data_IF_557911911860
#
_entry.id   IF_557911911860
#
_cell.length_a   1.000
_cell.length_b   1.000
_cell.length_c   1.000
_cell.angle_alpha   90.00
_cell.angle_beta   90.00
_cell.angle_gamma   90.00
#
_symmetry.space_group_name_H-M   'P 1'
#
loop_
_entity.id
_entity.type
_entity.pdbx_description
1 polymer ?
#
# COMPACT_ATOMS: atom_id res chain seq x y z
N UNK A 1 23.56 25.45 49.01
CA UNK A 1 22.09 23.68 49.10
C UNK A 1 21.09 23.86 49.44
N UNK A 2 20.08 24.47 48.37
CA UNK A 2 19.04 24.42 47.72
C UNK A 2 18.58 24.26 46.27
N UNK A 3 18.22 23.03 46.13
CA UNK A 3 17.66 22.57 45.12
C UNK A 3 15.84 22.52 44.97
N UNK A 4 15.62 23.40 43.94
CA UNK A 4 14.70 23.69 43.20
C UNK A 4 14.00 22.70 42.52
N UNK A 5 12.67 21.74 42.96
CA UNK A 5 12.21 20.87 41.90
C UNK A 5 11.34 21.72 41.09
N UNK A 6 11.62 21.46 39.90
CA UNK A 6 10.46 21.99 38.92
C UNK A 6 9.40 20.89 38.46
N UNK A 7 8.45 20.66 39.10
CA UNK A 7 7.45 19.71 38.71
C UNK A 7 6.73 19.70 37.63
N UNK A 8 7.17 18.78 36.53
CA UNK A 8 6.62 18.62 35.27
C UNK A 8 5.09 18.21 35.10
N UNK A 9 4.44 19.12 34.78
CA UNK A 9 3.15 18.62 34.92
C UNK A 9 2.86 17.59 33.28
N UNK A 10 2.45 16.56 34.12
CA UNK A 10 2.42 15.25 33.13
C UNK A 10 1.07 15.97 31.76
N UNK A 11 0.99 16.12 30.70
CA UNK A 11 0.17 16.27 29.85
C UNK A 11 -0.77 14.76 30.18
N UNK A 12 -1.93 14.83 29.30
CA UNK A 12 -2.82 14.11 29.95
C UNK A 12 -2.95 13.04 28.12
N UNK A 13 -3.11 11.49 28.56
CA UNK A 13 -2.82 10.61 27.77
C UNK A 13 -4.03 11.20 26.37
N UNK A 14 -3.14 10.73 25.34
CA UNK A 14 -4.40 10.45 23.81
C UNK A 14 -5.38 10.09 23.56
N UNK A 15 -6.40 10.42 24.06
CA UNK A 15 -7.32 9.37 23.83
C UNK A 15 -7.52 8.42 23.12
N UNK A 16 -6.90 7.00 23.07
CA UNK A 16 -7.13 5.98 21.81
C UNK A 16 -8.20 6.29 21.24
N UNK A 17 -8.35 6.14 19.83
CA UNK A 17 -9.79 5.73 19.50
C UNK A 17 -10.45 4.32 19.46
N UNK A 18 -11.75 4.52 20.51
CA UNK A 18 -12.49 3.23 20.57
C UNK A 18 -12.64 2.69 19.37
N UNK A 19 -12.39 1.48 18.68
CA UNK A 19 -12.28 1.21 17.55
C UNK A 19 -13.64 0.68 17.13
N UNK A 20 -14.38 1.72 16.83
CA UNK A 20 -15.77 1.49 15.87
C UNK A 20 -15.65 1.15 14.45
N UNK A 21 -15.78 -0.29 13.94
CA UNK A 21 -16.41 -0.94 13.18
C UNK A 21 -16.31 -0.12 11.72
N UNK A 22 -15.17 0.15 11.01
CA UNK A 22 -15.41 0.82 9.89
C UNK A 22 -16.52 0.11 8.92
N UNK A 23 -17.50 0.44 8.83
CA UNK A 23 -18.14 0.36 7.27
C UNK A 23 -17.55 -0.19 6.03
N UNK A 24 -16.78 0.72 5.02
CA UNK A 24 -16.12 0.36 4.37
C UNK A 24 -15.24 -1.35 4.60
N UNK A 25 -14.52 -1.45 5.72
CA UNK A 25 -14.05 -2.88 5.94
C UNK A 25 -15.49 -3.61 6.24
N UNK A 26 -16.45 -3.24 6.86
CA UNK A 26 -17.33 -4.31 6.68
C UNK A 26 -18.37 -5.01 5.14
N UNK A 27 -17.84 -4.00 4.71
CA UNK A 27 -17.72 -5.13 3.16
C UNK A 27 -17.08 -6.20 2.84
N UNK A 28 -16.25 -6.79 3.13
CA UNK A 28 -14.83 -7.56 2.91
C UNK A 28 -15.24 -8.85 3.57
N UNK A 29 -14.91 -10.16 3.28
CA UNK A 29 -15.28 -11.23 4.30
C UNK A 29 -14.48 -11.35 5.24
N UNK A 30 -15.07 -11.64 6.34
CA UNK A 30 -14.17 -12.26 7.45
C UNK A 30 -12.55 -12.13 7.38
N UNK A 31 -12.52 -12.81 6.63
CA UNK A 31 -11.15 -13.59 5.99
C UNK A 31 -10.17 -12.28 5.76
N UNK A 32 -10.94 -11.53 4.73
CA UNK A 32 -10.18 -10.75 4.52
C UNK A 32 -9.86 -9.22 5.28
N UNK A 33 -11.27 -8.83 6.47
CA UNK A 33 -11.00 -8.21 7.07
C UNK A 33 -9.39 -8.43 7.86
N UNK A 34 -9.37 -9.52 8.30
CA UNK A 34 -8.55 -9.76 9.27
C UNK A 34 -7.41 -10.17 8.34
N UNK A 35 -7.17 -10.21 7.28
CA UNK A 35 -5.79 -9.35 6.27
C UNK A 35 -5.40 -8.17 6.83
N UNK A 36 -6.24 -7.24 6.05
CA UNK A 36 -6.31 -6.34 6.54
C UNK A 36 -5.40 -5.74 7.35
N UNK A 37 -6.48 -5.84 8.31
CA UNK A 37 -6.27 -5.94 10.23
C UNK A 37 -4.68 -6.25 10.67
N UNK A 38 -3.85 -7.19 9.83
CA UNK A 38 -2.31 -7.55 10.40
C UNK A 38 -1.52 -6.70 9.73
N UNK A 39 -2.04 -5.70 8.63
CA UNK A 39 -1.63 -4.22 8.07
C UNK A 39 -1.34 -2.95 8.99
N UNK A 40 -2.22 -3.26 9.94
CA UNK A 40 -2.19 -1.96 10.66
C UNK A 40 -0.96 -2.73 12.27
N UNK A 41 -1.43 -1.35 13.01
CA UNK A 41 -0.75 -1.76 14.46
C UNK A 41 -0.88 -2.85 15.50
N UNK A 42 -0.31 -2.35 16.54
CA UNK A 42 -1.17 -3.05 17.96
C UNK A 42 -2.62 -2.88 18.27
N UNK A 43 -2.59 -1.52 18.04
CA UNK A 43 -4.26 -1.26 18.02
C UNK A 43 -5.25 -2.11 17.46
N UNK A 44 -4.96 -2.77 16.89
CA UNK A 44 -6.22 -4.13 15.85
C UNK A 44 -6.02 -5.46 16.84
N UNK A 45 -5.30 -5.59 18.10
CA UNK A 45 -5.18 -6.61 18.99
C UNK A 45 -6.89 -7.12 18.85
N UNK A 46 -7.75 -6.34 19.88
CA UNK A 46 -8.92 -6.31 19.83
C UNK A 46 -10.06 -6.96 19.03
N UNK A 47 -9.90 -6.19 17.32
CA UNK A 47 -10.74 -6.36 16.49
C UNK A 47 -10.43 -8.17 15.62
N UNK A 48 -9.23 -7.88 15.83
CA UNK A 48 -8.49 -9.42 15.15
C UNK A 48 -9.12 -10.53 16.44
N UNK A 49 -9.21 -10.34 17.39
CA UNK A 49 -9.81 -11.56 18.46
C UNK A 49 -11.01 -12.03 18.56
N UNK A 50 -11.94 -10.81 17.92
CA UNK A 50 -13.29 -10.67 17.78
C UNK A 50 -13.74 -11.87 16.39
N UNK A 51 -12.78 -11.87 15.10
CA UNK A 51 -12.73 -11.96 13.92
C UNK A 51 -12.27 -13.64 14.17
N UNK A 52 -11.43 -13.79 15.65
CA UNK A 52 -10.90 -15.15 15.81
C UNK A 52 -11.97 -16.08 16.80
N UNK A 53 -12.77 -15.63 17.08
CA UNK A 53 -13.81 -16.18 17.84
C UNK A 53 -14.94 -16.43 16.97
N UNK A 54 -14.56 -15.87 15.85
CA UNK A 54 -15.90 -16.62 14.72
C UNK A 54 -15.38 -17.50 13.73
N UNK A 55 -16.27 -18.39 13.20
CA UNK A 55 -15.64 -19.57 11.93
C UNK A 55 -15.52 -18.75 10.93
N UNK A 56 -13.95 -18.57 10.77
CA UNK A 56 -12.87 -18.46 9.36
C UNK A 56 -12.64 -19.59 8.58
N UNK A 57 -12.93 -19.24 7.17
CA UNK A 57 -12.49 -20.12 6.60
C UNK A 57 -10.75 -19.75 5.94
N UNK A 58 -10.32 -20.69 6.97
CA UNK A 58 -8.61 -20.77 6.86
C UNK A 58 -8.31 -21.02 5.78
N UNK A 59 -8.39 -21.85 4.92
CA UNK A 59 -8.20 -21.55 3.24
C UNK A 59 -8.46 -20.52 2.63
N UNK A 60 -9.23 -20.00 2.49
CA UNK A 60 -9.27 -18.61 1.87
C UNK A 60 -8.14 -17.93 2.41
N UNK A 61 -8.19 -17.54 3.82
CA UNK A 61 -7.75 -16.53 4.43
C UNK A 61 -5.79 -16.80 4.32
N UNK A 62 -5.77 -18.17 3.97
CA UNK A 62 -4.31 -18.68 3.69
C UNK A 62 -3.87 -18.00 1.83
N UNK A 63 -4.73 -18.34 1.27
CA UNK A 63 -5.34 -17.64 -0.49
C UNK A 63 -5.11 -16.27 -0.48
N UNK A 64 -5.90 -15.50 0.61
CA UNK A 64 -5.74 -13.83 0.76
C UNK A 64 -3.85 -13.61 0.80
N UNK A 65 -3.71 -14.06 1.84
CA UNK A 65 -2.71 -14.04 3.03
C UNK A 65 -1.43 -14.34 1.98
N UNK A 66 -1.59 -15.26 0.95
CA UNK A 66 -0.36 -15.37 -0.17
C UNK A 66 -0.10 -14.68 -1.30
N UNK A 67 -1.40 -13.88 -1.56
CA UNK A 67 -1.39 -13.32 -2.81
C UNK A 67 -0.71 -12.03 -2.30
N UNK A 68 -0.71 -11.46 -1.26
CA UNK A 68 -0.56 -10.43 -0.70
C UNK A 68 0.93 -10.39 0.20
N UNK A 69 1.55 -11.70 -0.22
CA UNK A 69 2.86 -12.05 0.50
C UNK A 69 2.47 -11.80 1.70
N UNK A 70 1.57 -12.09 2.65
CA UNK A 70 1.33 -11.53 4.01
C UNK A 70 1.29 -12.64 5.02
N UNK A 71 1.91 -13.90 4.45
CA UNK A 71 1.85 -14.86 5.39
C UNK A 71 2.25 -15.11 6.53
N UNK A 72 3.80 -14.47 6.69
CA UNK A 72 4.60 -14.82 8.07
C UNK A 72 3.94 -13.96 8.73
N UNK A 73 4.04 -12.50 8.66
CA UNK A 73 2.75 -11.47 9.26
C UNK A 73 1.61 -12.07 10.07
N UNK A 74 1.03 -12.48 9.22
CA UNK A 74 -0.57 -13.19 9.25
C UNK A 74 -0.30 -14.72 10.59
N UNK A 75 0.69 -15.29 10.28
CA UNK A 75 1.36 -16.23 10.81
C UNK A 75 1.20 -15.34 12.83
N UNK A 76 2.33 -14.35 12.30
CA UNK A 76 2.92 -14.07 13.79
C UNK A 76 1.65 -13.38 14.63
N UNK A 77 0.96 -12.70 13.88
CA UNK A 77 -0.50 -12.30 14.46
C UNK A 77 -1.33 -13.87 15.13
N UNK A 78 -1.49 -14.71 14.43
CA UNK A 78 -1.98 -15.58 14.99
C UNK A 78 -1.81 -16.37 16.09
N UNK A 79 -0.26 -16.09 16.42
CA UNK A 79 0.80 -16.82 17.05
C UNK A 79 0.58 -15.70 18.31
N UNK A 80 0.58 -14.55 18.08
CA UNK A 80 0.33 -13.58 19.68
C UNK A 80 -0.84 -13.86 19.88
N UNK A 81 -1.91 -13.83 19.40
CA UNK A 81 -3.15 -13.72 19.49
C UNK A 81 -3.91 -15.14 20.28
N UNK A 82 -3.29 -16.21 19.74
CA UNK A 82 -3.29 -17.76 19.83
C UNK A 82 -4.46 -18.42 18.43
N UNK A 83 -4.01 -19.37 18.31
CA UNK A 83 -4.99 -19.83 17.19
C UNK A 83 -6.36 -20.51 16.86
N UNK A 84 -7.34 -19.93 18.25
CA UNK A 84 -8.17 -20.20 18.53
C UNK A 84 -8.73 -21.41 18.00
N UNK A 85 -9.74 -21.19 16.92
CA UNK A 85 -10.29 -22.66 16.77
C UNK A 85 -9.95 -23.44 15.59
N UNK A 86 -8.65 -22.86 15.36
CA UNK A 86 -7.71 -23.29 14.13
C UNK A 86 -7.22 -24.86 14.30
N UNK A 87 -7.58 -25.74 13.36
CA UNK A 87 -7.07 -27.10 13.13
C UNK A 87 -5.54 -27.25 13.40
N UNK A 88 -5.07 -28.26 14.06
CA UNK A 88 -3.48 -28.60 14.23
C UNK A 88 -3.18 -28.87 13.07
N UNK A 89 -3.47 -29.43 12.23
CA UNK A 89 -2.74 -29.99 10.38
C UNK A 89 -2.81 -28.28 10.12
N UNK A 90 -4.01 -27.59 9.79
CA UNK A 90 -3.80 -26.05 9.14
C UNK A 90 -2.74 -25.11 9.94
N UNK A 91 -2.75 -25.41 11.38
CA UNK A 91 -1.57 -24.54 12.24
C UNK A 91 -0.36 -24.93 11.54
N UNK A 92 -0.03 -26.44 11.38
CA UNK A 92 1.59 -26.68 10.90
C UNK A 92 1.58 -26.47 9.49
N UNK A 93 0.80 -26.35 8.99
CA UNK A 93 0.98 -25.78 7.12
C UNK A 93 1.20 -24.41 7.27
N UNK A 94 0.46 -24.11 7.80
CA UNK A 94 1.10 -22.09 8.75
C UNK A 94 2.37 -22.10 8.61
N UNK A 95 2.65 -23.01 9.83
CA UNK A 95 4.19 -23.00 10.37
C UNK A 95 5.63 -22.72 9.09
N UNK A 96 4.72 -24.23 8.38
CA UNK A 96 5.79 -24.05 7.31
C UNK A 96 5.79 -23.22 6.60
N UNK A 97 4.79 -22.80 6.17
CA UNK A 97 4.72 -21.63 4.79
C UNK A 97 5.29 -20.52 5.29
N UNK A 98 5.13 -20.34 6.72
CA UNK A 98 5.94 -18.99 7.56
C UNK A 98 7.74 -18.82 7.39
N UNK A 99 8.01 -20.15 7.96
CA UNK A 99 8.79 -20.84 7.66
C UNK A 99 9.88 -20.40 6.25
N UNK A 100 8.94 -20.87 5.49
CA UNK A 100 9.44 -20.79 3.65
C UNK A 100 9.29 -19.02 3.78
N UNK A 101 8.68 -18.46 4.11
CA UNK A 101 8.75 -16.93 3.73
C UNK A 101 10.13 -16.21 4.36
N UNK A 102 9.95 -16.29 6.19
CA UNK A 102 11.54 -16.20 6.26
C UNK A 102 12.84 -16.71 5.63
N UNK A 103 13.25 -17.79 5.34
CA UNK A 103 13.75 -18.00 4.31
C UNK A 103 13.77 -17.21 3.69
N UNK A 104 13.27 -17.39 2.77
CA UNK A 104 12.65 -16.29 1.47
C UNK A 104 13.38 -15.00 1.69
N UNK A 105 12.68 -14.31 2.43
CA UNK A 105 13.03 -12.91 3.16
C UNK A 105 14.56 -12.56 3.59
N UNK A 106 15.02 -13.65 4.05
CA UNK A 106 16.32 -13.63 4.60
C UNK A 106 17.57 -13.79 3.38
N UNK A 107 17.01 -14.68 2.27
CA UNK A 107 18.05 -14.75 0.81
C UNK A 107 17.66 -13.44 0.15
N UNK A 108 16.37 -13.08 -0.07
CA UNK A 108 16.47 -11.61 -0.59
C UNK A 108 17.41 -10.75 0.05
N UNK A 109 17.42 -10.56 1.75
CA UNK A 109 18.50 -9.64 2.15
C UNK A 109 19.75 -10.03 1.83
N UNK A 110 20.39 -10.96 1.93
CA UNK A 110 21.58 -11.30 1.63
C UNK A 110 21.90 -11.19 0.04
N UNK A 111 20.76 -11.18 -0.92
CA UNK A 111 21.36 -10.90 -2.09
C UNK A 111 21.17 -9.49 -2.74
N UNK A 112 20.34 -8.77 -2.08
CA UNK A 112 20.73 -7.10 -1.37
C UNK A 112 21.68 -6.59 -1.50
N UNK A 113 22.79 -7.47 -0.20
CA UNK A 113 24.03 -6.98 0.47
C UNK A 113 24.75 -7.31 -1.03
N UNK A 114 24.82 -8.20 -1.47
CA UNK A 114 25.86 -8.74 -2.39
C UNK A 114 25.49 -8.02 -3.41
N UNK A 115 25.01 -7.84 -4.00
CA UNK A 115 24.25 -6.66 -5.53
C UNK A 115 24.49 -5.86 -5.16
N UNK A 116 24.61 -4.76 -3.57
CA UNK A 116 25.15 -3.78 -3.39
C UNK A 116 26.47 -3.85 -3.00
N UNK A 117 27.28 -4.67 -2.38
CA UNK A 117 28.62 -4.94 -2.26
C UNK A 117 29.52 -5.06 -3.76
N UNK A 118 28.61 -5.45 -4.64
CA UNK A 118 29.37 -5.58 -6.13
C UNK A 118 29.46 -3.93 -6.58
N UNK A 119 28.28 -3.22 -6.84
CA UNK A 119 27.98 -2.37 -7.02
C UNK A 119 29.08 -0.76 -6.34
N UNK A 120 28.82 -0.67 -5.10
CA UNK A 120 29.98 -0.01 -4.68
C UNK A 120 31.25 0.00 -4.42
N UNK A 121 31.86 -1.18 -4.27
CA UNK A 121 33.12 -1.91 -4.87
C UNK A 121 33.80 -1.29 -5.84
N UNK A 122 32.73 -1.12 -7.25
CA UNK A 122 33.07 -0.33 -8.31
C UNK A 122 32.73 1.19 -8.19
N UNK A 123 32.90 1.70 -7.12
CA UNK A 123 32.39 3.36 -6.52
C UNK A 123 30.74 4.10 -7.23
N UNK A 124 30.07 2.49 -7.39
CA UNK A 124 28.94 2.91 -8.15
C UNK A 124 27.72 3.23 -7.12
N UNK A 125 27.65 4.49 -6.78
CA UNK A 125 26.72 4.79 -5.71
C UNK A 125 25.02 4.36 -5.60
N UNK A 126 24.64 3.70 -4.75
CA UNK A 126 23.13 2.62 -4.83
C UNK A 126 22.16 3.05 -3.82
N UNK A 127 21.13 3.79 -4.53
CA UNK A 127 19.97 4.21 -3.53
C UNK A 127 18.88 2.83 -3.15
N UNK A 128 18.85 2.66 -2.33
CA UNK A 128 18.00 1.24 -2.02
C UNK A 128 16.24 2.19 -2.12
N UNK A 129 15.25 0.99 -3.00
CA UNK A 129 14.26 2.11 -3.25
C UNK A 129 12.93 0.60 -2.68
N UNK A 130 12.05 1.09 -2.69
CA UNK A 130 10.49 0.61 -2.32
C UNK A 130 10.91 -0.40 -0.77
N UNK A 131 10.67 -2.17 -1.18
CA UNK A 131 10.74 -2.73 -0.16
C UNK A 131 12.32 -3.09 0.63
N UNK A 132 13.36 -2.31 -0.36
CA UNK A 132 14.31 -2.81 -0.31
C UNK A 132 14.83 -1.94 1.02
N UNK A 133 14.59 -0.67 0.58
CA UNK A 133 15.00 0.79 1.25
C UNK A 133 13.37 0.75 2.48
N UNK A 134 12.64 0.11 2.80
CA UNK A 134 11.43 0.62 3.88
C UNK A 134 12.17 -0.74 4.62
N UNK A 135 12.11 -2.21 4.23
CA UNK A 135 13.15 -3.43 5.18
C UNK A 135 14.23 -2.94 5.83
N UNK A 136 15.03 -1.91 5.15
CA UNK A 136 16.33 -1.43 5.64
C UNK A 136 16.17 -0.31 6.75
N UNK A 137 15.23 0.76 6.72
CA UNK A 137 15.34 1.42 7.45
C UNK A 137 13.72 1.97 8.41
N UNK A 138 13.13 1.20 8.24
CA UNK A 138 11.73 1.12 8.64
C UNK A 138 11.17 0.26 9.95
N UNK A 139 11.63 -1.08 9.15
CA UNK A 139 11.08 -2.32 9.61
C UNK A 139 12.12 -2.83 10.61
N UNK A 140 11.71 -3.60 11.60
CA UNK A 140 12.42 -4.07 12.12
C UNK A 140 13.80 -5.59 12.12
N UNK A 141 13.18 -5.90 11.12
CA UNK A 141 13.80 -6.95 10.26
C UNK A 141 13.40 -6.78 8.82
N UNK A 142 14.17 -7.28 7.86
CA UNK A 142 13.80 -7.67 6.46
C UNK A 142 12.73 -8.35 6.29
N UNK A 143 12.08 -9.16 6.91
CA UNK A 143 11.02 -10.67 7.01
C UNK A 143 10.10 -9.63 7.59
N UNK A 144 10.05 -8.62 8.42
CA UNK A 144 8.89 -8.07 8.81
C UNK A 144 8.02 -6.96 7.28
N UNK A 145 9.35 -6.84 6.42
CA UNK A 145 8.52 -6.03 5.28
C UNK A 145 8.38 -7.34 4.36
N UNK A 146 7.74 -8.06 3.57
CA UNK A 146 7.19 -9.19 2.87
C UNK A 146 7.44 -8.37 1.09
N UNK A 147 8.31 -9.10 0.48
CA UNK A 147 8.65 -8.23 -0.95
C UNK A 147 8.84 -9.50 -1.76
N UNK A 148 9.05 -9.81 -3.15
CA UNK A 148 9.49 -10.44 -4.26
C UNK A 148 10.35 -9.99 -5.02
N UNK A 149 10.64 -9.19 -4.88
CA UNK A 149 11.87 -8.27 -5.58
C UNK A 149 12.38 -7.36 -4.99
N UNK A 150 13.94 -7.21 -5.48
CA UNK A 150 14.27 -6.08 -5.54
C UNK A 150 14.76 -4.98 -6.23
N UNK A 151 14.48 -3.78 -5.73
CA UNK A 151 14.78 -2.64 -6.39
C UNK A 151 15.65 -1.53 -5.93
N UNK A 152 16.64 -1.36 -6.57
CA UNK A 152 17.59 -0.46 -6.28
C UNK A 152 17.78 0.71 -7.47
N UNK A 153 18.43 1.58 -7.23
CA UNK A 153 18.69 2.89 -8.13
C UNK A 153 19.90 3.51 -8.17
N UNK A 154 20.70 3.57 -9.23
CA UNK A 154 21.68 3.97 -9.42
C UNK A 154 21.60 5.38 -10.27
N UNK A 155 22.80 6.05 -10.73
CA UNK A 155 22.87 7.74 -11.32
C UNK A 155 22.48 6.63 -12.67
N UNK A 156 21.90 7.86 -13.10
CA UNK A 156 21.35 7.08 -14.92
C UNK A 156 22.79 6.82 -15.57
N UNK A 157 23.31 7.90 -15.62
CA UNK A 157 24.91 7.50 -16.31
C UNK A 157 26.02 6.01 -16.00
N UNK A 158 25.17 5.66 -15.00
CA UNK A 158 26.68 4.36 -14.49
C UNK A 158 25.24 3.44 -14.83
N UNK A 159 23.69 3.23 -15.09
CA UNK A 159 22.78 2.56 -14.92
C UNK A 159 23.53 1.21 -15.77
N UNK A 160 23.70 1.27 -17.11
CA UNK A 160 24.26 0.38 -17.99
C UNK A 160 25.55 -0.57 -16.86
N UNK A 161 26.51 0.45 -16.91
CA UNK A 161 27.84 -0.66 -16.13
C UNK A 161 26.80 -1.29 -15.30
N UNK A 162 25.94 -0.68 -14.06
CA UNK A 162 25.63 -1.61 -12.78
C UNK A 162 25.24 -2.47 -13.28
N UNK A 163 24.02 -2.49 -14.23
CA UNK A 163 23.54 -4.05 -14.96
C UNK A 163 24.55 -4.74 -15.39
N UNK A 164 25.99 -4.77 -15.78
CA UNK A 164 26.64 -5.42 -16.84
C UNK A 164 27.65 -5.87 -15.47
N UNK A 165 28.01 -4.95 -14.39
CA UNK A 165 28.76 -5.39 -13.05
C UNK A 165 27.34 -6.40 -12.26
N UNK A 166 26.28 -6.05 -11.95
CA UNK A 166 25.15 -7.67 -11.13
C UNK A 166 25.15 -8.60 -12.17
N UNK A 167 25.00 -8.79 -13.66
CA UNK A 167 25.34 -10.05 -14.42
C UNK A 167 26.89 -10.80 -14.27
N UNK A 168 27.71 -10.14 -14.22
CA UNK A 168 29.07 -10.68 -13.62
C UNK A 168 28.91 -11.49 -12.42
N UNK A 169 27.83 -11.51 -11.73
CA UNK A 169 27.20 -11.74 -10.32
C UNK A 169 26.62 -12.69 -10.47
N UNK A 170 26.20 -13.25 -11.34
CA UNK A 170 25.41 -14.42 -11.30
C UNK A 170 23.73 -14.05 -11.54
N UNK A 171 23.75 -12.78 -11.87
CA UNK A 171 22.29 -11.93 -12.35
C UNK A 171 22.19 -12.39 -14.03
N UNK A 172 20.60 -12.83 -14.40
CA UNK A 172 20.70 -12.68 -16.01
C UNK A 172 19.64 -11.65 -16.49
N UNK A 173 19.85 -11.68 -17.47
CA UNK A 173 18.41 -11.05 -18.37
C UNK A 173 17.58 -12.17 -19.12
N UNK A 174 16.34 -12.00 -18.53
CA UNK A 174 15.43 -12.89 -19.54
C UNK A 174 15.09 -12.64 -20.82
N UNK A 175 15.72 -11.80 -22.14
CA UNK A 175 15.28 -11.10 -22.98
C UNK A 175 13.96 -11.37 -23.81
N UNK A 176 13.30 -12.96 -23.91
CA UNK A 176 12.33 -13.26 -24.12
C UNK A 176 11.12 -12.89 -23.41
N UNK A 177 11.55 -12.77 -22.06
CA UNK A 177 10.69 -12.22 -21.47
C UNK A 177 10.46 -10.74 -21.07
N UNK A 178 11.59 -10.07 -21.08
CA UNK A 178 11.50 -8.34 -21.22
C UNK A 178 12.22 -7.94 -22.40
N UNK A 179 12.22 -7.83 -23.25
CA UNK A 179 12.94 -7.30 -24.52
C UNK A 179 12.91 -5.95 -24.32
N UNK A 180 14.26 -5.75 -24.54
CA UNK A 180 14.52 -4.03 -24.20
C UNK A 180 14.04 -3.11 -25.18
N UNK A 181 13.25 -3.16 -26.41
CA UNK A 181 12.43 -2.52 -26.68
C UNK A 181 11.70 -2.14 -25.83
N UNK A 182 10.60 -2.71 -24.72
CA UNK A 182 10.36 -2.41 -23.78
C UNK A 182 10.32 -1.17 -22.69
N UNK A 183 11.38 -0.68 -22.58
CA UNK A 183 12.13 -0.14 -21.91
C UNK A 183 12.44 1.40 -21.97
N UNK A 184 13.03 1.75 -23.29
CA UNK A 184 12.76 3.57 -23.79
C UNK A 184 11.87 4.05 -22.71
N UNK A 185 12.48 5.28 -22.02
CA UNK A 185 11.62 5.85 -20.85
C UNK A 185 10.80 5.26 -19.75
N UNK A 186 11.53 3.59 -19.76
CA UNK A 186 11.05 2.97 -18.46
C UNK A 186 11.50 3.86 -17.33
N UNK A 187 11.61 3.24 -16.02
CA UNK A 187 12.01 4.04 -14.65
C UNK A 187 13.17 2.94 -14.09
N UNK A 188 13.33 2.04 -15.57
CA UNK A 188 14.45 1.14 -14.68
C UNK A 188 14.78 0.28 -15.98
N UNK A 189 16.02 -0.34 -15.73
CA UNK A 189 16.60 -1.51 -17.17
C UNK A 189 16.25 -2.38 -17.17
N UNK A 190 15.53 -3.47 -18.14
CA UNK A 190 15.30 -4.50 -18.00
C UNK A 190 15.43 -5.28 -16.63
N UNK A 191 14.53 -5.98 -16.34
CA UNK A 191 14.73 -6.66 -14.66
C UNK A 191 15.60 -8.17 -15.03
N UNK A 192 16.33 -8.26 -13.94
CA UNK A 192 17.15 -9.19 -13.56
C UNK A 192 16.86 -10.39 -13.00
N UNK A 193 17.16 -11.94 -13.48
CA UNK A 193 16.77 -12.89 -12.21
C UNK A 193 18.20 -13.39 -11.95
N UNK A 194 17.99 -13.45 -10.70
CA UNK A 194 19.18 -14.90 -10.14
C UNK A 194 18.88 -16.20 -10.90
N UNK A 195 19.93 -16.35 -11.41
CA UNK A 195 20.40 -18.37 -11.68
C UNK A 195 20.64 -18.95 -10.56
N UNK A 196 21.29 -18.14 -9.61
CA UNK A 196 21.33 -19.08 -8.30
C UNK A 196 20.68 -19.72 -7.06
N UNK A 197 19.18 -19.57 -8.12
CA UNK A 197 17.62 -19.80 -7.06
C UNK A 197 16.86 -19.75 -8.29
N UNK A 198 15.73 -19.12 -7.48
CA UNK A 198 13.97 -19.54 -8.02
C UNK A 198 14.10 -18.37 -8.61
N UNK A 199 14.84 -17.63 -9.43
CA UNK A 199 14.39 -16.62 -10.28
C UNK A 199 14.16 -15.17 -9.50
N UNK A 200 14.58 -14.80 -8.58
CA UNK A 200 14.64 -13.59 -7.52
C UNK A 200 15.01 -12.44 -8.46
N UNK A 201 13.97 -11.32 -8.53
CA UNK A 201 14.17 -10.34 -9.29
C UNK A 201 14.27 -9.10 -8.64
N UNK A 202 15.65 -8.79 -9.36
CA UNK A 202 16.59 -7.32 -9.15
C UNK A 202 15.76 -6.10 -10.20
N UNK A 203 15.84 -5.23 -9.88
CA UNK A 203 15.59 -3.92 -10.73
C UNK A 203 16.33 -3.09 -10.65
N UNK A 204 16.76 -2.23 -11.59
CA UNK A 204 17.93 -1.33 -11.59
C UNK A 204 17.55 0.04 -12.43
N UNK A 205 17.05 0.67 -11.10
CA UNK A 205 16.03 1.87 -11.72
C UNK A 205 17.31 3.35 -11.87
N UNK A 206 16.50 4.03 -13.18
CA UNK A 206 17.25 5.47 -13.05
C UNK A 206 16.55 6.38 -12.66
N UNK A 207 14.99 6.17 -12.33
CA UNK A 207 14.31 6.90 -11.82
C UNK A 207 13.34 6.46 -10.89
N UNK A 208 12.28 6.95 -10.21
CA UNK A 208 11.50 6.34 -9.43
C UNK A 208 9.68 5.72 -10.48
N UNK A 209 10.05 7.08 -11.32
CA UNK A 209 8.37 6.77 -12.51
C UNK A 209 8.73 6.99 -13.52
N UNK A 210 8.22 6.44 -14.60
CA UNK A 210 8.28 5.82 -15.64
C UNK A 210 8.41 7.84 -16.43
N UNK A 211 8.87 8.04 -17.95
CA UNK A 211 9.27 9.08 -18.42
C UNK A 211 7.72 9.15 -18.76
N UNK A 212 7.55 11.05 -18.22
CA UNK A 212 5.96 12.02 -18.76
C UNK A 212 4.78 11.39 -17.80
N UNK A 213 5.44 11.03 -16.68
CA UNK A 213 4.35 11.09 -15.31
C UNK A 213 4.19 12.40 -14.80
N UNK A 214 3.17 12.50 -14.08
CA UNK A 214 2.29 13.60 -14.27
C UNK A 214 3.17 14.54 -12.60
N UNK A 215 3.74 13.45 -12.03
CA UNK A 215 4.91 14.20 -10.20
C UNK A 215 5.97 15.02 -10.66
N UNK A 216 5.38 15.80 -9.80
CA UNK A 216 7.13 16.56 -9.99
C UNK A 216 7.59 15.79 -8.32
N UNK A 217 8.34 14.88 -8.81
CA UNK A 217 9.26 13.80 -7.94
C UNK A 217 10.69 13.78 -8.42
N UNK A 218 11.44 14.82 -9.02
CA UNK A 218 12.65 14.38 -9.87
C UNK A 218 13.40 13.02 -8.72
N UNK A 219 14.15 12.47 -9.71
CA UNK A 219 15.33 11.38 -8.54
C UNK A 219 16.66 12.38 -8.07
N UNK A 220 16.86 13.45 -8.92
CA UNK A 220 17.76 14.07 -7.80
C UNK A 220 17.53 15.21 -6.69
N UNK A 221 16.54 15.39 -6.61
CA UNK A 221 15.87 15.77 -5.28
C UNK A 221 16.32 14.51 -4.30
N UNK A 222 15.40 13.66 -4.52
CA UNK A 222 15.85 12.20 -3.81
C UNK A 222 17.11 11.61 -3.57
N UNK A 223 18.34 11.88 -4.63
CA UNK A 223 19.99 11.90 -4.39
C UNK A 223 20.66 12.67 -3.29
N UNK A 224 20.00 13.91 -3.52
CA UNK A 224 20.13 15.09 -2.58
C UNK A 224 19.89 15.26 -0.78
N UNK A 225 18.65 14.57 -0.74
CA UNK A 225 18.10 14.73 0.39
C UNK A 225 18.27 13.22 1.08
N UNK A 226 18.82 11.94 0.42
CA UNK A 226 18.78 10.46 0.71
C UNK A 226 19.27 10.40 2.25
N UNK A 227 18.91 9.60 3.18
CA UNK A 227 19.54 9.09 4.41
C UNK A 227 20.82 7.78 3.62
N UNK A 228 21.72 8.35 4.93
CA UNK A 228 22.89 7.20 4.56
C UNK A 228 22.12 6.23 5.39
N UNK A 229 22.40 4.87 4.69
CA UNK A 229 21.73 3.46 5.40
C UNK A 229 23.24 2.10 5.13
N UNK A 230 23.47 1.63 6.41
CA UNK A 230 24.23 0.78 6.51
C UNK A 230 23.90 -0.40 6.19
N UNK A 231 24.40 -1.17 5.52
CA UNK A 231 24.03 -2.55 5.17
C UNK A 231 25.43 -3.63 5.48
N UNK A 232 25.25 -4.55 6.28
CA UNK A 232 26.34 -5.05 6.60
C UNK A 232 28.30 -4.48 6.00
N UNK A 233 28.82 -4.34 5.34
CA UNK A 233 30.41 -3.74 5.60
C UNK A 233 30.43 -2.51 4.22
N UNK A 234 29.18 -2.58 4.22
CA UNK A 234 28.88 -1.22 3.24
C UNK A 234 27.75 -0.30 3.44
N UNK A 235 27.71 0.67 2.60
CA UNK A 235 26.21 2.15 3.10
C UNK A 235 25.90 2.30 1.44
N UNK A 236 24.64 2.86 1.74
CA UNK A 236 23.68 2.66 0.40
C UNK A 236 23.09 4.02 0.99
N UNK A 237 22.32 4.78 -0.35
CA UNK A 237 21.53 5.66 0.24
C UNK A 237 19.85 4.89 0.34
N UNK A 238 18.94 5.79 1.02
CA UNK A 238 17.49 5.49 0.76
C UNK A 238 17.18 6.80 1.14
N UNK A 239 15.73 7.02 0.35
CA UNK A 239 15.00 8.02 0.45
C UNK A 239 14.77 8.25 2.02
N UNK A 240 14.11 9.72 2.54
CA UNK A 240 13.74 9.73 4.00
C UNK A 240 12.15 9.04 3.81
N UNK A 241 11.64 9.03 5.49
CA UNK A 241 10.51 8.65 5.43
C UNK A 241 9.67 9.26 4.51
N UNK A 242 9.31 10.43 4.57
CA UNK A 242 8.08 10.97 4.10
C UNK A 242 8.14 11.19 2.30
N UNK A 243 9.61 11.27 1.97
CA UNK A 243 9.64 10.33 0.50
C UNK A 243 8.95 9.20 0.14
N UNK A 244 9.79 8.03 0.87
CA UNK A 244 9.09 6.96 1.14
C UNK A 244 7.69 6.28 1.06
N UNK A 245 7.19 7.20 1.97
CA UNK A 245 5.25 7.49 2.06
C UNK A 245 4.91 7.86 0.77
N UNK A 246 5.31 9.25 0.46
CA UNK A 246 5.12 9.92 -1.31
C UNK A 246 4.93 8.69 -2.37
N UNK A 247 5.74 7.91 -2.15
CA UNK A 247 6.00 7.23 -3.09
C UNK A 247 5.49 5.98 -3.19
N UNK A 248 5.50 5.69 -2.25
CA UNK A 248 4.81 4.14 -2.05
C UNK A 248 2.86 4.75 -2.18
N UNK A 249 2.73 5.86 -1.77
CA UNK A 249 1.02 6.17 -1.97
C UNK A 249 1.13 6.46 -3.69
N UNK A 250 2.11 7.09 -4.28
CA UNK A 250 1.92 6.95 -6.13
C UNK A 250 1.82 5.33 -6.31
N UNK A 251 2.76 4.95 -6.38
CA UNK A 251 2.54 3.67 -6.87
C UNK A 251 1.46 2.94 -6.29
N UNK A 252 1.22 2.87 -5.03
CA UNK A 252 -0.24 2.26 -4.73
C UNK A 252 -1.50 2.40 -5.63
N UNK A 253 -1.55 3.95 -5.95
CA UNK A 253 -2.96 4.65 -6.02
C UNK A 253 -2.66 4.93 -7.62
N UNK A 254 -1.53 5.38 -8.56
CA UNK A 254 -1.33 5.68 -9.37
C UNK A 254 -0.88 4.41 -10.53
N UNK A 255 0.42 3.79 -10.32
CA UNK A 255 0.87 2.67 -10.94
C UNK A 255 -0.07 1.53 -10.97
N UNK A 256 -0.57 0.99 -9.74
CA UNK A 256 -1.18 0.00 -9.17
C UNK A 256 -2.75 0.37 -9.28
N UNK A 257 -2.81 1.47 -9.80
CA UNK A 257 -4.58 2.05 -10.11
C UNK A 257 -5.71 1.33 -8.89
N UNK A 258 -4.72 1.54 -7.61
CA UNK A 258 -6.12 1.32 -6.13
C UNK A 258 -6.54 -0.40 -6.30
N UNK A 259 -5.50 -1.22 -7.09
CA UNK A 259 -5.79 -2.67 -7.48
C UNK A 259 -5.77 -3.75 -6.66
N UNK A 260 -4.19 -3.49 -6.47
CA UNK A 260 -3.44 -4.85 -5.65
C UNK A 260 -2.41 -3.93 -5.01
N UNK A 261 -1.61 -5.07 -3.66
CA UNK A 261 -0.48 -4.56 -3.00
C UNK A 261 -1.03 -3.66 -1.98
N UNK A 262 -2.73 -3.71 -1.82
CA UNK A 262 -3.17 -2.62 -0.19
C UNK A 262 -2.22 -2.96 0.72
N UNK A 263 -2.47 -4.56 1.12
CA UNK A 263 -1.54 -4.51 2.20
C UNK A 263 -0.79 -4.57 2.86
N UNK A 264 0.29 -4.36 1.86
CA UNK A 264 1.76 -4.12 1.80
C UNK A 264 1.58 -2.35 2.03
N UNK A 265 1.08 -1.59 0.86
CA UNK A 265 0.83 0.09 1.21
C UNK A 265 -0.03 0.58 2.56
N UNK A 266 -0.39 -0.22 2.92
CA UNK A 266 -1.32 -0.24 4.49
C UNK A 266 -0.17 -0.08 5.57
N UNK A 267 0.48 -1.31 5.53
CA UNK A 267 1.71 -1.98 6.52
C UNK A 267 2.40 -0.79 6.33
N UNK A 268 3.20 -0.27 5.15
CA UNK A 268 4.00 0.62 5.05
C UNK A 268 3.42 1.77 5.19
N UNK A 269 2.31 2.42 5.26
CA UNK A 269 1.71 3.58 6.08
C UNK A 269 1.81 3.52 7.67
N UNK A 270 1.30 2.63 8.62
CA UNK A 270 1.65 1.96 9.78
C UNK A 270 2.74 2.18 10.02
N UNK A 271 3.77 1.93 9.75
CA UNK A 271 5.12 1.64 9.98
C UNK A 271 5.88 2.88 10.35
N UNK A 272 5.83 3.67 8.88
CA UNK A 272 6.45 4.90 8.87
C UNK A 272 5.38 5.93 9.38
N UNK A 273 4.43 6.06 10.11
CA UNK A 273 3.59 6.33 10.51
C UNK A 273 3.54 6.44 12.13
N UNK A 274 4.23 5.29 12.40
CA UNK A 274 3.77 4.83 14.04
C UNK A 274 5.43 5.54 14.56
N UNK A 275 6.17 6.01 14.38
CA UNK A 275 7.29 6.93 15.30
C UNK A 275 6.58 8.20 15.95
N UNK A 276 7.36 8.82 17.07
CA UNK A 276 6.44 9.59 18.02
C UNK A 276 5.94 10.38 17.43
N UNK A 277 6.47 11.01 16.43
CA UNK A 277 6.20 12.49 15.68
C UNK A 277 6.05 12.66 14.10
N UNK A 278 5.59 11.59 13.60
CA UNK A 278 5.83 11.92 12.26
C UNK A 278 5.39 13.40 12.18
N UNK A 279 5.97 13.51 11.21
CA UNK A 279 5.90 15.44 10.05
C UNK A 279 4.80 15.48 9.28
N UNK A 280 3.75 15.59 9.88
CA UNK A 280 2.59 15.62 8.77
C UNK A 280 1.94 16.89 8.12
N UNK A 281 2.46 17.92 9.07
CA UNK A 281 2.57 19.30 7.84
C UNK A 281 3.71 19.18 7.04
N UNK A 282 4.78 19.18 7.35
CA UNK A 282 5.88 19.18 6.22
C UNK A 282 5.25 17.76 4.99
N UNK A 283 4.58 16.67 5.34
CA UNK A 283 4.31 15.45 4.43
C UNK A 283 3.06 16.22 3.30
N UNK A 284 2.28 16.82 3.96
CA UNK A 284 0.97 17.90 3.41
C UNK A 284 1.79 18.67 2.33
N UNK A 285 2.86 19.16 2.65
CA UNK A 285 3.26 20.27 1.84
C UNK A 285 3.95 19.59 0.53
N UNK A 286 4.69 18.23 0.73
CA UNK A 286 5.65 17.82 -0.46
C UNK A 286 4.56 17.18 -0.94
N UNK A 287 3.20 16.45 -0.69
CA UNK A 287 2.43 15.66 -1.35
C UNK A 287 1.75 17.05 -2.39
N UNK A 288 1.45 18.13 -1.88
CA UNK A 288 1.03 19.09 -3.05
C UNK A 288 1.87 19.36 -3.66
N UNK A 289 2.94 19.48 -3.25
CA UNK A 289 4.45 19.75 -4.41
C UNK A 289 4.83 18.98 -5.41
N UNK A 290 4.45 18.19 -5.05
CA UNK A 290 5.08 16.85 -6.21
C UNK A 290 3.57 16.31 -6.64
N UNK A 291 2.45 17.26 -6.60
CA UNK A 291 1.06 16.58 -7.02
C UNK A 291 0.61 15.37 -7.39
N UNK A 292 0.89 15.06 -5.45
CA UNK A 292 0.27 13.65 -5.03
C UNK A 292 -0.42 13.56 -4.05
N UNK A 293 -1.32 14.73 -4.01
CA UNK A 293 -2.22 15.09 -3.38
C UNK A 293 -2.87 13.68 -3.07
N UNK A 294 -4.13 13.37 -4.10
CA UNK A 294 -5.17 12.89 -3.99
C UNK A 294 -4.54 10.97 -3.70
N UNK A 295 -2.88 10.89 -4.29
CA UNK A 295 -2.93 9.47 -4.28
C UNK A 295 -2.59 9.35 -2.44
N UNK A 296 -1.69 9.95 -2.14
CA UNK A 296 -1.90 10.16 -0.71
C UNK A 296 -2.89 10.13 0.09
N UNK A 297 -3.64 10.41 -0.49
CA UNK A 297 -5.54 10.95 0.13
C UNK A 297 -6.18 9.00 0.24
N UNK A 298 -5.93 8.66 -1.09
CA UNK A 298 -6.57 7.50 -0.89
C UNK A 298 -5.77 6.27 -0.47
N UNK A 299 -4.45 6.65 -0.54
CA UNK A 299 -3.58 5.11 0.63
C UNK A 299 -3.68 5.77 2.05
N UNK A 300 -3.44 6.66 2.68
CA UNK A 300 -3.99 6.89 3.99
C UNK A 300 -5.66 6.94 4.55
N UNK A 301 -6.26 7.18 3.51
CA UNK A 301 -7.60 7.19 3.81
C UNK A 301 -7.91 5.39 3.85
N UNK A 302 -7.90 4.69 2.75
CA UNK A 302 -8.05 3.29 3.01
C UNK A 302 -7.02 2.46 3.94
N UNK A 303 -5.75 2.70 4.36
CA UNK A 303 -4.73 2.20 5.24
C UNK A 303 -6.04 2.66 6.80
N UNK A 304 -6.27 3.95 7.09
CA UNK A 304 -7.28 3.99 8.38
C UNK A 304 -8.23 3.09 8.11
N UNK A 305 -9.20 3.09 7.16
CA UNK A 305 -10.34 2.51 6.93
C UNK A 305 -10.78 1.13 7.59
N UNK A 306 -9.61 0.41 6.76
CA UNK A 306 -8.99 -1.27 6.12
C UNK A 306 -8.11 -1.13 7.28
N UNK A 307 -7.22 -0.65 7.26
CA UNK A 307 -5.89 -1.72 8.67
C UNK A 307 -6.26 -0.71 9.91
N UNK A 308 -7.41 0.29 10.43
CA UNK A 308 -7.27 1.01 11.41
C UNK A 308 -6.01 1.71 11.72
N UNK A 309 -5.12 2.23 10.69
CA UNK A 309 -3.87 2.92 10.92
C UNK A 309 -4.40 4.62 11.52
N UNK A 310 -3.63 4.60 12.35
CA UNK A 310 -4.10 6.23 13.02
C UNK A 310 -3.40 7.39 12.13
N UNK A 311 -4.10 7.90 11.20
CA UNK A 311 -4.30 9.02 10.35
C UNK A 311 -4.99 10.37 10.66
N UNK A 312 -4.19 11.40 10.98
CA UNK A 312 -4.60 12.72 12.02
C UNK A 312 -6.00 13.19 11.00
N UNK A 313 -7.20 12.98 11.17
CA UNK A 313 -8.39 13.84 10.29
C UNK A 313 -8.19 15.00 9.63
N UNK A 314 -6.70 15.68 10.54
CA UNK A 314 -7.15 17.40 9.35
C UNK A 314 -5.86 17.07 8.19
N UNK A 315 -5.22 15.75 8.60
CA UNK A 315 -4.06 15.94 7.47
C UNK A 315 -5.18 15.16 5.65
N UNK A 316 -5.82 14.14 6.48
CA UNK A 316 -7.33 13.63 5.41
C UNK A 316 -7.70 14.80 4.67
N UNK A 317 -8.56 15.58 5.29
CA UNK A 317 -9.27 16.89 4.99
C UNK A 317 -7.84 17.82 4.03
N UNK A 318 -6.73 17.71 4.49
CA UNK A 318 -5.65 18.56 3.68
C UNK A 318 -5.49 18.22 2.45
N UNK A 319 -5.38 16.91 2.60
CA UNK A 319 -5.24 16.28 1.22
C UNK A 319 -6.11 15.71 0.27
N UNK A 320 -7.53 15.76 0.90
CA UNK A 320 -8.86 15.64 0.30
C UNK A 320 -9.17 15.87 -1.28
N UNK A 321 -9.33 15.08 -2.31
CA UNK A 321 -10.34 16.05 -3.39
C UNK A 321 -11.59 16.18 -3.57
N UNK A 322 -11.59 17.66 -3.84
CA UNK A 322 -12.94 18.21 -3.94
C UNK A 322 -14.16 17.30 -4.52
N UNK A 323 -14.64 16.74 -4.00
CA UNK A 323 -15.68 15.71 -3.92
C UNK A 323 -16.86 15.48 -2.42
N UNK A 324 -18.09 15.05 -3.33
CA UNK A 324 -18.88 15.20 -2.15
C UNK A 324 -18.64 14.28 -1.35
N UNK A 325 -19.02 14.37 0.31
CA UNK A 325 -18.73 12.76 0.93
C UNK A 325 -19.82 11.67 0.91
N UNK A 326 -20.62 11.67 0.05
CA UNK A 326 -21.18 10.90 -0.35
C UNK A 326 -20.69 9.87 -1.22
N UNK A 327 -19.98 10.41 -2.54
CA UNK A 327 -19.29 9.93 -3.40
C UNK A 327 -18.08 9.61 -3.26
N UNK A 328 -17.33 10.27 -1.94
CA UNK A 328 -15.85 9.84 -1.64
C UNK A 328 -15.98 8.42 -0.67
N UNK A 329 -17.30 8.38 -0.26
CA UNK A 329 -17.69 7.06 0.21
C UNK A 329 -17.77 5.86 -0.55
N UNK A 330 -18.65 5.98 -1.72
CA UNK A 330 -18.81 4.96 -2.89
C UNK A 330 -17.87 4.80 -3.12
N UNK A 331 -16.42 5.89 -3.84
CA UNK A 331 -15.55 5.41 -4.77
C UNK A 331 -14.46 4.64 -3.54
N UNK A 332 -14.39 4.68 -2.04
CA UNK A 332 -13.70 3.72 -1.07
C UNK A 332 -14.32 2.35 -0.79
N UNK A 333 -15.59 2.62 -1.26
CA UNK A 333 -16.21 1.22 -1.18
C UNK A 333 -15.66 0.48 -2.61
N UNK A 334 -16.00 0.95 -3.90
CA UNK A 334 -15.05 0.67 -4.95
C UNK A 334 -13.71 -0.01 -4.41
N UNK A 335 -12.74 0.94 -4.25
CA UNK A 335 -11.29 0.75 -3.83
C UNK A 335 -11.55 -0.44 -2.56
N UNK A 336 -11.73 -0.51 -1.74
CA UNK A 336 -12.00 -1.52 -1.23
C UNK A 336 -12.33 -2.99 -1.49
N UNK A 337 -13.40 -3.20 -2.53
CA UNK A 337 -13.78 -4.52 -3.16
C UNK A 337 -12.86 -4.74 -4.17
N UNK A 338 -11.30 -3.79 -4.81
CA UNK A 338 -11.03 -4.03 -5.99
C UNK A 338 -9.81 -4.47 -5.60
N UNK A 339 -9.41 -4.77 -4.09
CA UNK A 339 -8.17 -4.84 -3.60
C UNK A 339 -8.09 -6.39 -3.12
N UNK A 340 -8.79 -6.86 -3.56
CA UNK A 340 -9.31 -8.53 -3.06
C UNK A 340 -10.37 -9.05 -4.28
N UNK A 341 -10.01 -9.28 -5.87
CA UNK A 341 -10.43 -9.77 -6.70
C UNK A 341 -12.02 -10.90 -6.19
N UNK A 342 -11.19 -11.66 -5.64
CA UNK A 342 -12.47 -12.80 -4.84
C UNK A 342 -13.49 -11.93 -4.06
N UNK A 343 -13.49 -11.05 -3.66
CA UNK A 343 -14.60 -10.12 -2.64
C UNK A 343 -15.22 -9.64 -3.53
N UNK A 344 -15.48 -9.73 -4.77
CA UNK A 344 -16.48 -9.08 -5.39
C UNK A 344 -16.25 -7.77 -6.33
N UNK A 345 -14.94 -7.72 -6.90
CA UNK A 345 -14.31 -6.37 -7.38
C UNK A 345 -15.23 -6.32 -8.95
N UNK A 346 -14.67 -4.93 -9.24
CA UNK A 346 -15.17 -4.32 -10.38
C UNK A 346 -15.48 -5.14 -11.80
N UNK A 347 -16.33 -5.65 -12.56
CA UNK A 347 -16.22 -6.59 -13.40
C UNK A 347 -15.81 -6.25 -14.89
N UNK A 348 -15.46 -4.63 -14.75
CA UNK A 348 -15.47 -3.67 -15.75
C UNK A 348 -14.32 -3.04 -16.01
N UNK A 349 -13.20 -3.44 -16.69
CA UNK A 349 -12.18 -2.37 -16.99
C UNK A 349 -12.09 -0.99 -16.79
N UNK A 350 -13.10 -0.67 -17.84
CA UNK A 350 -13.36 0.74 -18.62
C UNK A 350 -14.28 0.87 -17.44
N UNK A 351 -14.99 0.82 -16.72
CA UNK A 351 -16.08 1.38 -15.27
C UNK A 351 -15.03 1.27 -14.14
N UNK A 352 -13.76 0.18 -13.74
CA UNK A 352 -12.86 0.50 -12.75
C UNK A 352 -11.79 2.04 -13.16
N UNK A 353 -11.58 1.96 -14.53
CA UNK A 353 -10.58 3.00 -14.45
C UNK A 353 -11.45 4.41 -14.93
N UNK A 354 -13.13 4.62 -15.03
CA UNK A 354 -13.54 5.39 -15.14
C UNK A 354 -13.51 5.98 -13.45
N UNK A 355 -14.18 5.05 -12.53
CA UNK A 355 -14.50 5.10 -11.20
C UNK A 355 -12.52 5.53 -10.58
N UNK A 356 -11.82 5.01 -10.74
CA UNK A 356 -10.59 5.72 -10.61
C UNK A 356 -10.51 7.00 -10.83
N UNK A 357 -10.35 7.72 -12.28
CA UNK A 357 -10.65 8.69 -12.88
C UNK A 357 -11.68 9.55 -11.65
N UNK A 358 -12.38 9.37 -11.78
CA UNK A 358 -13.01 9.76 -10.40
C UNK A 358 -12.67 10.23 -9.05
N UNK A 359 -12.05 9.34 -8.18
CA UNK A 359 -11.61 9.37 -7.56
C UNK A 359 -10.22 10.17 -7.23
N UNK A 360 -9.52 9.93 -8.25
CA UNK A 360 -8.13 10.60 -8.29
C UNK A 360 -8.22 11.66 -8.80
N UNK A 361 -9.30 12.04 -9.22
CA UNK A 361 -9.75 13.21 -10.05
C UNK A 361 -8.44 13.97 -10.76
N UNK A 362 -7.42 13.51 -11.52
CA UNK A 362 -6.41 13.96 -12.50
C UNK A 362 -6.14 15.45 -12.46
N UNK A 363 -7.54 16.11 -12.99
CA UNK A 363 -7.67 17.56 -13.36
C UNK A 363 -7.61 18.23 -11.93
N UNK A 364 -7.90 17.77 -10.75
CA UNK A 364 -7.46 18.74 -9.73
C UNK A 364 -5.86 18.31 -8.92
N UNK A 365 -5.43 17.45 -9.41
CA UNK A 365 -3.98 16.87 -8.68
C UNK A 365 -3.19 18.16 -9.98
N UNK A 366 -3.76 18.10 -10.86
CA UNK A 366 -2.77 18.96 -12.22
C UNK A 366 -2.09 17.69 -13.04
N UNK A 367 -2.58 16.98 -13.00
CA UNK A 367 -2.18 15.75 -14.00
C UNK A 367 -2.45 15.97 -15.47
N UNK A 368 -3.52 17.05 -15.64
CA UNK A 368 -4.38 16.77 -16.98
C UNK A 368 -4.80 15.31 -17.82
N UNK A 369 -4.72 15.70 -19.21
CA UNK A 369 -4.93 13.90 -19.86
C UNK A 369 -4.03 12.67 -19.04
N UNK A 370 -3.24 12.73 -18.24
CA UNK A 370 -1.93 11.85 -18.56
C UNK A 370 -3.12 10.69 -17.02
N UNK A 371 -2.68 9.38 -17.57
CA UNK A 371 -3.12 8.22 -17.10
C UNK A 371 -2.39 7.06 -16.88
N UNK A 372 -2.20 6.35 -16.02
CA UNK A 372 -1.52 5.75 -15.65
C UNK A 372 -1.56 4.25 -16.69
N UNK A 373 -2.26 4.19 -17.12
CA UNK A 373 -2.41 2.91 -18.51
C UNK A 373 -2.15 3.92 -19.66
N UNK A 374 -0.98 4.90 -19.91
CA UNK A 374 -0.18 5.04 -20.74
C UNK A 374 1.10 4.59 -21.00
N UNK A 375 1.48 4.04 -19.57
CA UNK A 375 2.98 3.88 -19.23
C UNK A 375 3.06 2.59 -18.93
N UNK A 376 2.27 1.78 -19.70
CA UNK A 376 2.53 0.02 -19.36
C UNK A 376 2.11 -0.65 -21.45
N UNK A 377 2.89 -0.90 -21.71
CA UNK A 377 2.99 -1.32 -23.13
C UNK A 377 2.89 -2.99 -22.85
N UNK A 378 3.48 -3.56 -21.77
CA UNK A 378 3.14 -4.69 -21.77
C UNK A 378 1.75 -5.32 -21.20
N UNK A 379 0.79 -4.48 -20.94
CA UNK A 379 -0.45 -4.36 -20.31
C UNK A 379 -1.29 -4.50 -21.24
N UNK A 380 -0.70 -3.79 -22.37
CA UNK A 380 -1.67 -3.94 -23.78
C UNK A 380 -1.72 -5.16 -24.46
N UNK A 381 -0.75 -6.47 -24.43
CA UNK A 381 -0.47 -7.23 -25.07
C UNK A 381 -1.54 -8.52 -24.67
N UNK A 382 -1.75 -8.66 -23.49
CA UNK A 382 -1.99 -9.71 -22.78
C UNK A 382 -4.02 -9.32 -23.20
N UNK A 383 -4.57 -8.34 -23.90
CA UNK A 383 -5.85 -8.32 -23.99
C UNK A 383 -6.06 -8.50 -25.23
N UNK A 384 -5.18 -9.37 -26.18
CA UNK A 384 -5.48 -9.53 -27.59
C UNK A 384 -5.29 -11.11 -28.03
N UNK A 385 -5.98 -12.30 -27.58
CA UNK A 385 -6.09 -13.30 -27.67
C UNK A 385 -7.47 -13.95 -27.04
N UNK A 386 -8.50 -13.68 -27.91
CA UNK A 386 -9.63 -13.74 -28.07
C UNK A 386 -10.08 -14.81 -28.87
N UNK A 387 -10.66 -16.20 -28.76
CA UNK A 387 -10.44 -17.14 -29.41
C UNK A 387 -12.46 -17.48 -29.18
N UNK A 388 -12.97 -17.15 -29.99
CA UNK A 388 -14.17 -18.31 -30.60
C UNK A 388 -15.45 -18.87 -29.98
N UNK A 389 -16.26 -18.66 -30.50
CA UNK A 389 -17.35 -19.57 -30.54
C UNK A 389 -18.90 -18.52 -29.93
N UNK A 390 -20.45 -18.41 -30.56
CA UNK A 390 -21.15 -18.00 -30.54
C UNK A 390 -22.00 -18.38 -29.07
N UNK A 391 -22.30 -19.51 -28.75
CA UNK A 391 -23.26 -19.55 -27.70
C UNK A 391 -22.46 -19.42 -26.37
N UNK A 392 -21.38 -19.47 -26.44
CA UNK A 392 -20.68 -18.88 -24.93
C UNK A 392 -21.18 -17.17 -24.78
N UNK A 393 -21.54 -16.34 -25.34
CA UNK A 393 -21.50 -14.83 -25.36
C UNK A 393 -22.88 -14.79 -24.49
N UNK A 394 -24.25 -15.41 -24.84
CA UNK A 394 -25.44 -15.30 -23.97
C UNK A 394 -25.03 -15.57 -22.37
N UNK A 395 -24.57 -16.65 -22.09
CA UNK A 395 -24.23 -16.90 -20.93
C UNK A 395 -23.11 -15.92 -20.21
N UNK A 396 -22.46 -15.64 -21.05
CA UNK A 396 -20.78 -14.65 -20.58
C UNK A 396 -21.78 -13.43 -20.12
N UNK A 397 -22.84 -13.01 -21.03
CA UNK A 397 -23.57 -11.64 -20.72
C UNK A 397 -24.09 -11.75 -19.42
N UNK A 398 -25.38 -12.84 -19.26
CA UNK A 398 -26.16 -12.37 -17.82
C UNK A 398 -25.02 -13.33 -16.84
N UNK A 399 -24.01 -13.54 -16.61
CA UNK A 399 -23.05 -13.59 -15.61
C UNK A 399 -22.60 -12.17 -15.69
N UNK A 400 -21.85 -11.68 -16.53
CA UNK A 400 -21.37 -10.24 -16.41
C UNK A 400 -22.62 -9.57 -15.97
N UNK A 401 -23.70 -9.24 -16.43
CA UNK A 401 -24.83 -8.51 -16.01
C UNK A 401 -24.96 -8.46 -14.81
N UNK A 402 -25.49 -10.13 -13.70
CA UNK A 402 -25.39 -10.17 -12.87
C UNK A 402 -24.27 -9.72 -11.72
N UNK A 403 -23.05 -10.34 -11.99
CA UNK A 403 -21.93 -9.47 -11.29
C UNK A 403 -21.57 -8.21 -11.48
N UNK A 404 -22.40 -7.45 -12.36
CA UNK A 404 -22.27 -5.84 -12.58
C UNK A 404 -23.70 -5.54 -11.60
N UNK A 405 -24.45 -5.75 -11.35
CA UNK A 405 -25.79 -5.68 -10.39
C UNK A 405 -24.75 -5.84 -9.16
N UNK A 406 -24.70 -7.15 -8.52
CA UNK A 406 -24.29 -6.98 -7.35
C UNK A 406 -23.14 -6.41 -6.62
N UNK A 407 -22.26 -6.26 -7.97
CA UNK A 407 -20.90 -5.08 -7.69
C UNK A 407 -21.91 -3.77 -7.40
N UNK A 408 -22.83 -3.36 -7.89
CA UNK A 408 -23.37 -1.64 -8.02
C UNK A 408 -24.25 -2.07 -6.78
N UNK A 409 -24.54 -3.09 -6.29
CA UNK A 409 -25.60 -3.05 -4.93
C UNK A 409 -24.66 -2.84 -3.69
N UNK A 410 -22.96 -3.39 -3.62
CA UNK A 410 -22.67 -2.97 -2.19
C UNK A 410 -22.07 -1.93 -2.64
N UNK A 411 -21.05 -1.33 -3.76
CA UNK A 411 -21.02 -0.45 -3.74
C UNK A 411 -22.08 1.04 -3.78
N UNK A 412 -23.33 1.11 -3.95
CA UNK A 412 -24.31 1.86 -3.04
C UNK A 412 -25.28 1.91 -2.13
N UNK A 413 -25.04 0.31 -1.50
CA UNK A 413 -25.31 0.02 -0.39
C UNK A 413 -25.15 0.98 0.95
N UNK A 414 -26.44 1.47 1.51
CA UNK A 414 -26.16 2.77 2.70
C UNK A 414 -25.46 2.22 4.21
N UNK A 415 -24.60 2.58 4.39
CA UNK A 415 -23.59 2.47 5.74
C UNK A 415 -24.98 2.02 6.85
N UNK A 416 -24.64 0.72 7.61
CA UNK A 416 -25.74 0.45 8.55
C UNK A 416 -24.95 1.73 9.89
N UNK A 417 -24.58 2.66 10.08
CA UNK A 417 -24.02 3.77 10.77
C UNK A 417 -24.63 5.13 10.56
N UNK A 418 -25.77 4.99 9.46
CA UNK A 418 -26.44 6.50 9.14
C UNK A 418 -27.65 6.59 10.18
N UNK A 419 -27.71 5.81 10.94
CA UNK A 419 -29.10 6.00 11.77
C UNK A 419 -28.61 6.52 13.35
N UNK A 420 -27.63 7.26 13.90
CA UNK A 420 -27.91 8.18 15.18
C UNK A 420 -27.56 9.25 15.04
N UNK A 421 -27.86 9.81 14.46
CA UNK A 421 -28.13 11.27 14.77
C UNK A 421 -29.06 11.40 15.75
N UNK A 422 -28.74 12.01 17.25
CA UNK A 422 -28.98 12.33 18.23
C UNK A 422 -29.76 13.65 18.07
N UNK A 423 -31.28 13.79 18.56
CA UNK A 423 -31.88 14.36 18.53
C UNK A 423 -31.21 15.85 19.53
N UNK A 424 -31.73 17.36 18.62
CA UNK A 424 -31.38 18.10 18.99
C UNK A 424 -31.86 18.60 20.18
N UNK A 425 -31.34 19.04 21.71
CA UNK A 425 -31.62 19.78 22.64
C UNK A 425 -32.43 21.09 21.95
N UNK A 426 -33.38 21.51 21.77
CA UNK A 426 -33.54 23.25 22.01
C UNK A 426 -33.72 23.42 22.92
N UNK A 427 -32.83 23.89 23.65
CA UNK A 427 -32.84 25.16 24.68
C UNK A 427 -33.77 26.33 24.52
N UNK A 428 -35.18 26.19 24.92
CA UNK A 428 -35.68 27.47 25.29
C UNK A 428 -35.08 28.21 26.28
N UNK A 429 -34.59 28.98 26.00
CA UNK A 429 -34.24 30.54 26.30
C UNK A 429 -34.95 31.60 26.33
N UNK A 430 -36.53 31.30 27.19
CA UNK A 430 -37.11 32.42 27.02
C UNK A 430 -36.43 33.43 27.86
N UNK A 431 -35.93 34.70 27.15
CA UNK A 431 -35.82 35.97 28.06
C UNK A 431 -36.81 37.16 26.50
N UNK A 432 -37.78 37.48 27.36
CA UNK A 432 -38.69 38.19 27.11
C UNK A 432 -39.79 39.21 28.37
N UNK A 433 -38.73 40.42 29.01
CA UNK A 433 -39.47 41.11 29.62
C UNK A 433 -40.90 42.17 29.21
N UNK A 434 -41.57 42.46 29.94
CA UNK A 434 -42.41 43.49 30.41
C UNK A 434 -43.61 43.05 31.39
N UNK A 435 -44.26 43.65 31.72
CA UNK A 435 -44.47 44.97 32.50
C UNK A 435 -45.07 45.70 33.96
N UNK A 436 -45.05 46.33 34.51
CA UNK A 436 -46.13 46.75 35.03
C UNK A 436 -47.30 46.43 36.04
N UNK A 437 -46.43 46.48 37.57
CA UNK A 437 -47.59 47.02 38.24
C UNK A 437 -47.08 47.00 39.68
#
# INVERSE_FOLDING_TARGET
MTTLATAATAAPPSAKPRGVASATRALLSPEAQFLVLTAGGSGNEAPLRRLLDSPLDWLKLRSLSQQERATLIVWQWLQRLGTGRMPADVANEWRRLAMVCEFESHRLERYLHEAVDALVTRGIEVMLLKGSALAQTAYASFAERPMGDLDIMVRAERAHEAWSVLQTRGWTWPSARWPAEGYPGHQHLPPLLDTRGEGLRLEVHTDLLPAGHPFQLPSEALWRDAQTVRLHQQTARAPDPMRQLLHGSIHFAWTHELRWGGWRAFRDVAILTSGAHFPWEPFVTLARDSHATTACYWALRLARSLAGVSVPPGVLRALRPHRPELLTQRLEYHYALQLFPSEGGCPSVRLGRRLWALGMAPGWSGHGSIRPWQFDPLRTTAAAAGSHAWPRRLLHRVRKTAATIAYLQRVTARSPNAVERQPRDEEHQCAGEEGSR
#
